data_IF_941480279731
#
_entry.id   IF_941480279731
#
_cell.length_a   1.000
_cell.length_b   1.000
_cell.length_c   1.000
_cell.angle_alpha   90.00
_cell.angle_beta   90.00
_cell.angle_gamma   90.00
#
_symmetry.space_group_name_H-M   'P 1'
#
loop_
_entity.id
_entity.type
_entity.pdbx_description
1 polymer ?
2 non-polymer ?
3 non-polymer ?
4 water ?
#
# COMPACT_ATOMS: atom_id res chain seq x y z
N UNK A 8 27.98 -7.28 15.35
CA UNK A 8 29.37 -7.13 14.90
C UNK A 8 29.53 -5.90 14.00
N UNK A 9 28.50 -5.06 14.05
CA UNK A 9 28.27 -3.87 13.24
C UNK A 9 26.92 -3.29 13.66
N UNK A 10 26.72 -1.98 13.49
CA UNK A 10 25.64 -1.29 14.20
C UNK A 10 24.27 -1.86 13.82
N UNK A 11 23.95 -1.85 12.52
CA UNK A 11 22.64 -2.32 12.09
C UNK A 11 22.49 -3.82 12.39
N UNK A 12 23.57 -4.59 12.21
CA UNK A 12 23.55 -6.02 12.54
C UNK A 12 23.34 -6.23 14.03
N UNK A 13 23.93 -5.36 14.85
CA UNK A 13 23.79 -5.45 16.31
C UNK A 13 22.33 -5.40 16.71
N UNK A 14 21.60 -4.43 16.15
CA UNK A 14 20.18 -4.31 16.45
C UNK A 14 19.39 -5.47 15.88
N UNK A 15 19.77 -5.96 14.70
CA UNK A 15 19.07 -7.09 14.09
C UNK A 15 19.15 -8.32 14.99
N UNK A 16 20.35 -8.63 15.47
CA UNK A 16 20.52 -9.80 16.32
C UNK A 16 19.79 -9.64 17.64
N UNK A 17 19.72 -8.42 18.16
CA UNK A 17 18.99 -8.23 19.41
C UNK A 17 17.49 -8.43 19.21
N UNK A 18 16.95 -7.91 18.11
CA UNK A 18 15.53 -8.11 17.81
C UNK A 18 15.23 -9.60 17.68
N UNK A 19 16.08 -10.33 16.97
CA UNK A 19 15.90 -11.77 16.83
C UNK A 19 15.97 -12.46 18.19
N UNK A 20 16.90 -12.04 19.05
CA UNK A 20 17.02 -12.70 20.36
C UNK A 20 15.79 -12.44 21.21
N UNK A 21 15.25 -11.23 21.18
CA UNK A 21 14.04 -10.96 21.94
C UNK A 21 12.87 -11.80 21.43
N UNK A 22 12.72 -11.93 20.11
CA UNK A 22 11.67 -12.80 19.61
C UNK A 22 11.84 -14.22 20.15
N UNK A 23 13.07 -14.71 20.22
CA UNK A 23 13.28 -16.07 20.66
C UNK A 23 13.01 -16.24 22.15
N UNK A 24 12.95 -15.15 22.90
CA UNK A 24 12.47 -15.25 24.29
C UNK A 24 11.02 -15.68 24.31
N UNK A 25 10.27 -15.31 23.25
CA UNK A 25 8.90 -15.74 22.94
C UNK A 25 7.83 -14.97 23.70
N UNK A 26 8.18 -13.84 24.31
CA UNK A 26 7.14 -12.98 24.87
C UNK A 26 6.20 -12.48 23.78
N UNK A 27 6.71 -12.30 22.57
CA UNK A 27 5.91 -11.73 21.48
C UNK A 27 4.75 -12.64 21.10
N UNK A 28 4.92 -13.96 21.21
CA UNK A 28 3.90 -14.90 20.79
C UNK A 28 2.66 -14.87 21.69
N UNK A 29 2.75 -14.26 22.87
CA UNK A 29 1.64 -14.25 23.81
C UNK A 29 0.64 -13.16 23.45
N UNK A 30 -0.65 -13.51 23.43
CA UNK A 30 -1.67 -12.58 22.94
C UNK A 30 -1.85 -11.41 23.91
N UNK A 31 -1.86 -11.69 25.21
CA UNK A 31 -1.86 -10.63 26.21
C UNK A 31 -0.78 -9.58 25.92
N UNK A 32 0.42 -10.04 25.58
CA UNK A 32 1.49 -9.11 25.22
C UNK A 32 1.10 -8.25 24.02
N UNK A 33 0.59 -8.86 22.95
CA UNK A 33 0.32 -8.12 21.73
C UNK A 33 -0.78 -7.11 21.94
N UNK A 34 -1.84 -7.50 22.65
CA UNK A 34 -2.92 -6.56 22.91
C UNK A 34 -2.39 -5.34 23.65
N UNK A 35 -1.38 -5.53 24.52
CA UNK A 35 -0.92 -4.39 25.32
C UNK A 35 -0.04 -3.45 24.51
N UNK A 36 0.79 -3.97 23.61
CA UNK A 36 1.63 -3.10 22.79
C UNK A 36 0.81 -2.33 21.76
N UNK A 37 -0.26 -2.93 21.26
CA UNK A 37 -1.22 -2.18 20.45
C UNK A 37 -1.80 -1.01 21.24
N UNK A 38 -2.16 -1.24 22.49
CA UNK A 38 -2.66 -0.15 23.33
C UNK A 38 -1.61 0.95 23.47
N UNK A 39 -0.37 0.57 23.83
CA UNK A 39 0.68 1.57 23.98
C UNK A 39 0.89 2.36 22.69
N UNK A 40 0.77 1.69 21.54
CA UNK A 40 0.95 2.39 20.27
C UNK A 40 -0.15 3.41 20.05
N UNK A 41 -1.40 3.01 20.26
CA UNK A 41 -2.52 3.95 20.13
C UNK A 41 -2.31 5.16 21.02
N UNK A 42 -1.98 4.92 22.30
CA UNK A 42 -1.73 6.02 23.22
C UNK A 42 -0.55 6.87 22.77
N UNK A 43 0.51 6.23 22.26
CA UNK A 43 1.70 6.98 21.85
C UNK A 43 1.41 7.89 20.66
N UNK A 44 0.66 7.39 19.67
CA UNK A 44 0.35 8.22 18.51
C UNK A 44 -0.48 9.43 18.93
N UNK A 45 -1.50 9.19 19.76
CA UNK A 45 -2.33 10.28 20.27
C UNK A 45 -1.49 11.28 21.07
N UNK A 46 -0.50 10.78 21.80
CA UNK A 46 0.39 11.68 22.53
C UNK A 46 1.24 12.52 21.59
N UNK A 47 1.73 11.93 20.51
CA UNK A 47 2.49 12.66 19.52
C UNK A 47 1.61 13.28 18.44
N UNK A 48 0.29 13.34 18.65
CA UNK A 48 -0.60 13.66 17.55
C UNK A 48 -0.19 14.96 16.87
N UNK A 49 0.05 16.01 17.64
CA UNK A 49 0.54 17.24 17.03
C UNK A 49 2.02 17.15 16.67
N UNK A 50 2.75 16.19 17.24
CA UNK A 50 4.12 15.91 16.81
C UNK A 50 4.15 15.05 15.55
N UNK A 51 3.01 14.59 15.09
CA UNK A 51 3.02 13.98 13.76
C UNK A 51 2.71 15.03 12.73
N UNK A 52 1.88 16.03 13.08
CA UNK A 52 1.44 16.99 12.09
C UNK A 52 2.45 18.13 11.88
N UNK A 53 3.18 18.56 12.92
CA UNK A 53 4.25 19.53 12.64
C UNK A 53 5.19 18.97 11.58
N UNK A 54 5.56 17.69 11.68
CA UNK A 54 6.58 17.18 10.76
C UNK A 54 6.00 16.92 9.38
N UNK A 55 4.75 16.48 9.31
CA UNK A 55 4.09 16.29 8.01
C UNK A 55 3.94 17.61 7.27
N UNK A 56 3.66 18.70 8.00
CA UNK A 56 3.52 19.98 7.32
C UNK A 56 4.88 20.54 6.89
N UNK A 57 5.93 20.41 7.72
CA UNK A 57 7.21 20.97 7.30
C UNK A 57 7.87 20.14 6.21
N UNK A 58 7.57 18.84 6.15
CA UNK A 58 8.18 17.98 5.12
C UNK A 58 7.36 17.92 3.84
N UNK A 59 6.03 17.96 3.93
CA UNK A 59 5.17 17.77 2.77
C UNK A 59 4.11 18.85 2.60
N UNK A 60 4.19 19.95 3.36
CA UNK A 60 3.19 20.99 3.29
C UNK A 60 1.79 20.45 3.51
N UNK A 61 1.70 19.35 4.25
CA UNK A 61 0.44 18.63 4.38
C UNK A 61 -0.40 19.26 5.48
N UNK A 62 -1.56 19.79 5.09
CA UNK A 62 -2.43 20.48 6.03
C UNK A 62 -3.06 19.49 7.01
N UNK A 63 -3.49 20.03 8.15
CA UNK A 63 -3.80 19.19 9.31
C UNK A 63 -4.95 18.24 9.04
N UNK A 64 -5.90 18.65 8.19
CA UNK A 64 -7.08 17.84 7.98
C UNK A 64 -6.71 16.57 7.24
N UNK A 65 -6.17 16.72 6.03
CA UNK A 65 -5.77 15.57 5.24
C UNK A 65 -4.65 14.79 5.92
N UNK A 66 -3.69 15.49 6.51
CA UNK A 66 -2.63 14.82 7.26
C UNK A 66 -3.21 13.91 8.34
N UNK A 67 -4.18 14.42 9.10
CA UNK A 67 -4.85 13.59 10.10
C UNK A 67 -5.54 12.40 9.44
N UNK A 68 -6.29 12.65 8.37
CA UNK A 68 -7.15 11.60 7.82
C UNK A 68 -6.35 10.52 7.10
N UNK A 69 -5.20 10.87 6.51
CA UNK A 69 -4.42 9.92 5.72
C UNK A 69 -3.33 9.21 6.52
N UNK A 70 -2.97 9.73 7.68
CA UNK A 70 -1.80 9.24 8.41
C UNK A 70 -2.11 8.89 9.86
N UNK A 71 -2.93 9.69 10.55
CA UNK A 71 -3.16 9.47 11.96
C UNK A 71 -4.49 8.75 12.17
N UNK A 72 -5.56 9.31 11.63
CA UNK A 72 -6.87 8.76 11.94
C UNK A 72 -7.04 7.34 11.40
N UNK A 73 -6.55 7.11 10.19
CA UNK A 73 -6.67 5.80 9.56
C UNK A 73 -5.94 4.73 10.38
N UNK A 74 -4.82 5.08 11.00
CA UNK A 74 -4.07 4.08 11.74
C UNK A 74 -4.65 3.88 13.14
N UNK A 75 -5.14 4.95 13.77
CA UNK A 75 -5.76 4.80 15.08
C UNK A 75 -6.97 3.88 15.04
N UNK A 76 -7.79 4.00 13.99
CA UNK A 76 -8.90 3.08 13.85
C UNK A 76 -8.41 1.69 13.48
N UNK A 77 -7.30 1.61 12.75
CA UNK A 77 -6.75 0.30 12.42
C UNK A 77 -6.25 -0.40 13.67
N UNK A 78 -5.65 0.36 14.59
CA UNK A 78 -5.25 -0.21 15.87
C UNK A 78 -6.47 -0.71 16.64
N UNK A 79 -7.54 0.08 16.64
CA UNK A 79 -8.76 -0.33 17.34
C UNK A 79 -9.30 -1.62 16.77
N UNK A 80 -9.48 -1.67 15.45
CA UNK A 80 -9.97 -2.88 14.80
C UNK A 80 -9.09 -4.08 15.13
N UNK A 81 -7.77 -3.88 15.18
CA UNK A 81 -6.88 -5.00 15.47
C UNK A 81 -7.03 -5.46 16.91
N UNK A 82 -7.24 -4.51 17.82
CA UNK A 82 -7.42 -4.88 19.22
C UNK A 82 -8.74 -5.60 19.42
N UNK A 83 -9.79 -5.19 18.71
CA UNK A 83 -11.07 -5.88 18.82
C UNK A 83 -11.00 -7.29 18.24
N UNK A 84 -10.32 -7.45 17.11
CA UNK A 84 -10.32 -8.72 16.40
C UNK A 84 -9.15 -9.62 16.78
N UNK A 85 -8.21 -9.14 17.61
CA UNK A 85 -6.99 -9.89 17.90
C UNK A 85 -7.26 -11.34 18.28
N UNK A 86 -8.27 -11.58 19.12
CA UNK A 86 -8.56 -12.95 19.54
C UNK A 86 -9.09 -13.79 18.37
N UNK A 87 -9.84 -13.19 17.45
CA UNK A 87 -10.31 -13.95 16.29
C UNK A 87 -9.19 -14.20 15.29
N UNK A 88 -8.36 -13.18 15.05
CA UNK A 88 -7.28 -13.34 14.08
C UNK A 88 -6.28 -14.38 14.54
N UNK A 89 -5.97 -14.39 15.85
CA UNK A 89 -4.92 -15.25 16.37
C UNK A 89 -5.40 -16.65 16.72
N UNK A 90 -6.68 -16.80 17.06
CA UNK A 90 -7.19 -18.09 17.53
C UNK A 90 -6.87 -19.19 16.53
N UNK A 91 -6.43 -20.32 17.05
CA UNK A 91 -6.26 -21.50 16.21
C UNK A 91 -7.60 -21.85 15.58
N UNK A 92 -7.58 -22.16 14.29
CA UNK A 92 -8.79 -22.51 13.54
C UNK A 92 -8.92 -24.02 13.45
N UNK A 93 -10.08 -24.55 13.84
CA UNK A 93 -10.35 -25.97 13.65
C UNK A 93 -10.94 -26.21 12.27
N UNK A 94 -10.60 -27.35 11.69
CA UNK A 94 -10.81 -27.62 10.28
C UNK A 94 -11.55 -28.94 10.16
N UNK A 95 -12.62 -28.95 9.36
CA UNK A 95 -13.32 -30.20 9.13
C UNK A 95 -12.37 -31.26 8.56
N UNK A 96 -12.40 -32.45 9.13
CA UNK A 96 -11.58 -33.57 8.66
C UNK A 96 -12.42 -34.53 7.82
N UNK A 97 -11.83 -35.18 6.82
CA UNK A 97 -12.57 -36.19 6.05
C UNK A 97 -12.93 -37.41 6.90
N UNK A 98 -14.03 -38.06 6.51
CA UNK A 98 -14.54 -39.23 7.22
C UNK A 98 -13.56 -40.40 7.16
N UNK A 99 -12.85 -40.56 6.05
CA UNK A 99 -11.96 -41.71 5.93
C UNK A 99 -10.66 -41.56 6.73
N UNK A 100 -10.38 -40.36 7.26
CA UNK A 100 -9.27 -40.12 8.17
C UNK A 100 -9.69 -40.07 9.64
N UNK A 101 -10.97 -40.35 9.92
CA UNK A 101 -11.50 -40.31 11.28
C UNK A 101 -10.65 -41.26 12.12
N UNK A 102 -10.32 -40.89 13.37
CA UNK A 102 -10.69 -39.75 14.23
C UNK A 102 -9.78 -38.51 14.21
N UNK A 103 -8.89 -38.42 13.21
CA UNK A 103 -7.90 -37.34 13.15
C UNK A 103 -8.56 -35.98 13.31
N UNK A 104 -7.93 -35.12 14.12
CA UNK A 104 -8.33 -33.73 14.24
C UNK A 104 -7.43 -32.85 13.38
N UNK A 105 -7.97 -31.74 12.90
CA UNK A 105 -7.28 -30.88 11.95
C UNK A 105 -7.36 -29.43 12.41
N UNK A 106 -6.21 -28.73 12.37
CA UNK A 106 -6.12 -27.37 12.88
C UNK A 106 -5.20 -26.54 11.98
N UNK A 107 -5.34 -25.22 12.10
CA UNK A 107 -4.41 -24.28 11.50
C UNK A 107 -4.05 -23.29 12.59
N UNK A 108 -2.78 -23.25 12.96
CA UNK A 108 -2.29 -22.32 13.97
C UNK A 108 -1.74 -21.08 13.27
N UNK A 109 -1.98 -19.92 13.84
CA UNK A 109 -1.55 -18.65 13.26
C UNK A 109 -0.33 -18.17 14.05
N UNK A 110 0.87 -18.38 13.50
CA UNK A 110 2.10 -18.09 14.21
C UNK A 110 2.94 -17.03 13.49
N UNK A 111 3.73 -16.25 14.22
CA UNK A 111 4.51 -15.18 13.59
C UNK A 111 5.68 -15.74 12.79
N UNK A 112 6.21 -14.90 11.90
CA UNK A 112 7.40 -15.26 11.15
C UNK A 112 8.65 -15.14 12.01
N UNK A 113 8.72 -14.12 12.86
CA UNK A 113 9.94 -13.88 13.60
C UNK A 113 10.29 -12.41 13.66
N UNK A 114 11.43 -12.03 13.09
CA UNK A 114 11.84 -10.64 13.03
C UNK A 114 11.60 -10.13 11.62
N UNK A 115 11.10 -8.91 11.53
CA UNK A 115 10.42 -8.41 10.34
C UNK A 115 10.98 -7.04 10.01
N UNK A 116 11.14 -6.78 8.71
CA UNK A 116 11.64 -5.51 8.21
C UNK A 116 10.53 -4.77 7.52
N UNK A 117 10.37 -3.49 7.84
CA UNK A 117 9.36 -2.64 7.23
C UNK A 117 10.10 -1.44 6.64
N UNK A 118 10.00 -1.27 5.32
CA UNK A 118 10.61 -0.12 4.65
C UNK A 118 9.49 0.77 4.11
N UNK A 119 9.50 2.04 4.49
CA UNK A 119 8.41 2.93 4.17
C UNK A 119 8.91 4.11 3.35
N UNK A 120 8.07 4.60 2.45
CA UNK A 120 8.51 5.70 1.55
C UNK A 120 8.37 7.10 2.15
N UNK A 121 8.38 8.10 1.27
CA UNK A 121 8.34 9.50 1.69
C UNK A 121 6.95 10.12 1.65
N UNK A 122 6.04 9.58 0.84
CA UNK A 122 4.84 10.35 0.50
C UNK A 122 3.72 10.22 1.52
N UNK A 123 3.59 9.06 2.15
CA UNK A 123 2.74 8.88 3.32
C UNK A 123 3.63 8.34 4.43
N UNK A 124 4.56 9.16 4.92
CA UNK A 124 5.67 8.63 5.73
C UNK A 124 5.22 7.93 6.99
N UNK A 125 4.13 8.38 7.59
CA UNK A 125 3.65 7.80 8.84
C UNK A 125 2.72 6.62 8.59
N UNK A 126 1.76 6.81 7.70
CA UNK A 126 0.80 5.76 7.37
C UNK A 126 1.51 4.45 7.00
N UNK A 127 2.46 4.52 6.09
CA UNK A 127 3.07 3.31 5.56
C UNK A 127 4.11 2.69 6.48
N UNK A 128 4.49 3.38 7.55
CA UNK A 128 5.21 2.70 8.62
C UNK A 128 4.25 1.90 9.50
N UNK A 129 3.13 2.50 9.88
CA UNK A 129 2.33 1.97 10.99
C UNK A 129 1.21 1.04 10.58
N UNK A 130 0.61 1.19 9.40
CA UNK A 130 -0.36 0.18 8.99
C UNK A 130 0.26 -1.21 8.89
N UNK A 131 1.40 -1.43 8.20
CA UNK A 131 2.05 -2.74 8.28
C UNK A 131 2.51 -3.08 9.69
N UNK A 132 3.08 -2.12 10.43
CA UNK A 132 3.55 -2.39 11.78
C UNK A 132 2.44 -2.95 12.65
N UNK A 133 1.22 -2.41 12.54
CA UNK A 133 0.09 -2.99 13.26
C UNK A 133 -0.06 -4.46 12.91
N UNK A 134 0.01 -4.79 11.63
CA UNK A 134 0.03 -6.19 11.23
C UNK A 134 1.10 -6.98 11.95
N UNK A 135 2.34 -6.48 11.92
CA UNK A 135 3.46 -7.22 12.50
C UNK A 135 3.28 -7.40 14.00
N UNK A 136 2.90 -6.33 14.70
CA UNK A 136 2.64 -6.43 16.13
C UNK A 136 1.52 -7.43 16.39
N UNK A 137 0.41 -7.31 15.66
CA UNK A 137 -0.72 -8.20 15.88
C UNK A 137 -0.35 -9.66 15.61
N UNK A 138 0.53 -9.89 14.64
CA UNK A 138 0.93 -11.24 14.28
C UNK A 138 1.97 -11.83 15.23
N UNK A 139 2.55 -11.03 16.12
CA UNK A 139 3.47 -11.53 17.11
C UNK A 139 4.94 -11.50 16.73
N UNK A 140 5.34 -10.54 15.91
CA UNK A 140 6.71 -10.45 15.44
C UNK A 140 7.45 -9.34 16.21
N UNK A 141 8.77 -9.33 16.03
CA UNK A 141 9.54 -8.12 16.27
C UNK A 141 9.72 -7.39 14.94
N UNK A 142 10.09 -6.11 15.02
CA UNK A 142 10.10 -5.29 13.83
C UNK A 142 11.27 -4.33 13.85
N UNK A 143 11.91 -4.18 12.69
CA UNK A 143 12.87 -3.12 12.44
C UNK A 143 12.31 -2.28 11.30
N UNK A 144 12.25 -0.97 11.52
CA UNK A 144 11.53 -0.05 10.64
C UNK A 144 12.53 0.85 9.95
N UNK A 145 12.39 0.99 8.64
CA UNK A 145 13.23 1.88 7.84
C UNK A 145 12.36 2.97 7.24
N UNK A 146 12.29 4.16 7.84
CA UNK A 146 11.48 5.24 7.27
C UNK A 146 12.30 6.12 6.35
N UNK A 147 11.59 6.76 5.42
CA UNK A 147 12.26 7.60 4.43
C UNK A 147 13.00 8.74 5.10
N UNK A 148 14.23 8.97 4.65
CA UNK A 148 14.99 10.15 5.06
C UNK A 148 14.73 11.34 4.15
N UNK A 149 13.82 11.21 3.18
CA UNK A 149 13.41 12.38 2.41
C UNK A 149 12.47 13.26 3.23
N UNK A 150 11.72 12.67 4.15
CA UNK A 150 10.92 13.41 5.11
C UNK A 150 11.59 13.27 6.48
N UNK A 151 12.65 14.04 6.73
CA UNK A 151 13.53 13.71 7.88
C UNK A 151 12.89 13.95 9.23
N UNK A 152 12.12 15.02 9.39
CA UNK A 152 11.52 15.30 10.69
C UNK A 152 10.43 14.29 11.01
N UNK A 153 9.67 13.86 10.00
CA UNK A 153 8.73 12.76 10.22
C UNK A 153 9.48 11.52 10.67
N UNK A 154 10.62 11.24 10.03
CA UNK A 154 11.40 10.06 10.38
C UNK A 154 11.81 10.08 11.85
N UNK A 155 12.33 11.21 12.32
CA UNK A 155 12.78 11.32 13.71
C UNK A 155 11.63 11.30 14.71
N UNK A 156 10.52 11.95 14.36
CA UNK A 156 9.32 11.85 15.21
C UNK A 156 8.89 10.41 15.35
N UNK A 157 9.07 9.61 14.30
CA UNK A 157 8.74 8.20 14.39
C UNK A 157 9.74 7.48 15.28
N UNK A 158 11.02 7.78 15.12
CA UNK A 158 12.01 7.20 16.01
C UNK A 158 11.74 7.58 17.46
N UNK A 159 11.43 8.86 17.72
CA UNK A 159 11.16 9.29 19.08
C UNK A 159 9.94 8.57 19.65
N UNK A 160 8.88 8.45 18.84
CA UNK A 160 7.68 7.76 19.30
C UNK A 160 7.97 6.30 19.61
N UNK A 161 8.76 5.65 18.76
CA UNK A 161 9.01 4.22 18.91
C UNK A 161 9.95 3.96 20.07
N UNK A 162 11.04 4.74 20.13
CA UNK A 162 11.99 4.58 21.23
C UNK A 162 11.33 4.84 22.57
N UNK A 163 10.49 5.87 22.66
CA UNK A 163 9.84 6.18 23.92
C UNK A 163 8.84 5.10 24.31
N UNK A 164 8.17 4.49 23.32
CA UNK A 164 7.10 3.56 23.62
C UNK A 164 7.64 2.14 23.87
N UNK A 165 8.54 1.67 23.02
CA UNK A 165 9.00 0.29 23.02
C UNK A 165 10.50 0.20 23.23
N UNK A 166 10.95 -0.98 23.64
CA UNK A 166 12.37 -1.27 23.67
C UNK A 166 12.87 -1.63 22.29
N UNK A 167 14.12 -1.26 21.99
CA UNK A 167 14.62 -1.42 20.63
C UNK A 167 14.65 -2.88 20.21
N UNK A 168 14.81 -3.80 21.16
CA UNK A 168 14.85 -5.21 20.79
C UNK A 168 13.50 -5.73 20.34
N UNK A 169 12.44 -4.96 20.53
CA UNK A 169 11.10 -5.36 20.10
C UNK A 169 10.68 -4.63 18.84
N UNK A 170 10.76 -3.30 18.84
CA UNK A 170 10.61 -2.49 17.62
C UNK A 170 11.66 -1.39 17.65
N UNK A 171 12.34 -1.20 16.52
CA UNK A 171 13.41 -0.22 16.43
C UNK A 171 13.27 0.51 15.11
N UNK A 172 13.82 1.73 15.07
CA UNK A 172 13.80 2.58 13.89
C UNK A 172 15.24 2.87 13.49
N UNK A 173 15.61 2.49 12.27
CA UNK A 173 16.90 2.83 11.67
C UNK A 173 16.65 3.93 10.65
N UNK A 174 17.22 5.11 10.88
CA UNK A 174 17.13 6.20 9.93
C UNK A 174 18.28 6.13 8.92
N UNK A 175 18.02 6.60 7.72
CA UNK A 175 19.05 6.67 6.71
C UNK A 175 18.49 6.56 5.30
N UNK A 176 19.41 6.34 4.35
CA UNK A 176 19.06 6.24 2.95
C UNK A 176 19.36 4.88 2.37
N UNK A 177 19.94 4.83 1.18
CA UNK A 177 20.08 3.55 0.48
C UNK A 177 21.16 2.68 1.12
N UNK A 178 22.21 3.27 1.68
CA UNK A 178 23.24 2.48 2.33
C UNK A 178 22.66 1.64 3.46
N UNK A 179 21.92 2.28 4.38
CA UNK A 179 21.31 1.55 5.47
C UNK A 179 20.28 0.55 4.97
N UNK A 180 19.52 0.93 3.95
CA UNK A 180 18.60 -0.03 3.36
C UNK A 180 19.33 -1.25 2.81
N UNK A 181 20.50 -1.04 2.20
CA UNK A 181 21.25 -2.17 1.66
C UNK A 181 21.72 -3.11 2.76
N UNK A 182 22.17 -2.55 3.88
CA UNK A 182 22.58 -3.42 4.99
C UNK A 182 21.40 -4.21 5.52
N UNK A 183 20.25 -3.55 5.63
CA UNK A 183 19.07 -4.23 6.15
C UNK A 183 18.61 -5.35 5.22
N UNK A 184 18.46 -5.05 3.92
CA UNK A 184 17.84 -6.03 3.04
C UNK A 184 18.69 -7.27 2.86
N UNK A 185 19.98 -7.20 3.16
CA UNK A 185 20.85 -8.36 3.03
C UNK A 185 20.97 -9.14 4.33
N UNK A 186 20.37 -8.66 5.41
CA UNK A 186 20.24 -9.43 6.63
C UNK A 186 19.17 -10.49 6.49
N UNK A 187 19.26 -11.63 7.28
CA UNK A 187 18.27 -12.72 7.16
C UNK A 187 17.00 -12.47 7.97
N UNK A 188 16.27 -11.40 7.62
CA UNK A 188 14.94 -11.19 8.20
C UNK A 188 14.02 -12.35 7.84
N UNK A 189 12.96 -12.49 8.63
CA UNK A 189 11.96 -13.52 8.41
C UNK A 189 10.85 -13.05 7.48
N UNK A 190 10.82 -11.76 7.15
CA UNK A 190 9.83 -11.18 6.27
C UNK A 190 10.28 -9.76 5.96
N UNK A 191 10.04 -9.34 4.72
CA UNK A 191 10.36 -7.99 4.29
C UNK A 191 9.12 -7.36 3.69
N UNK A 192 8.75 -6.19 4.20
CA UNK A 192 7.60 -5.44 3.69
C UNK A 192 8.11 -4.13 3.12
N UNK A 193 7.78 -3.86 1.87
CA UNK A 193 8.35 -2.71 1.18
C UNK A 193 7.29 -1.94 0.42
N UNK A 194 7.28 -0.63 0.60
CA UNK A 194 6.51 0.27 -0.25
C UNK A 194 7.46 1.29 -0.87
N UNK A 195 7.30 1.54 -2.16
CA UNK A 195 8.20 2.46 -2.83
C UNK A 195 8.31 2.27 -4.33
N UNK A 196 9.49 2.49 -4.88
CA UNK A 196 9.64 2.56 -6.32
C UNK A 196 9.88 1.18 -6.91
N UNK A 197 9.48 1.00 -8.17
CA UNK A 197 9.73 -0.27 -8.86
C UNK A 197 11.21 -0.60 -8.85
N UNK A 198 12.06 0.41 -8.99
CA UNK A 198 13.49 0.13 -9.11
C UNK A 198 14.06 -0.31 -7.77
N UNK A 199 13.74 0.40 -6.69
CA UNK A 199 14.18 -0.04 -5.38
C UNK A 199 13.46 -1.33 -5.00
N UNK A 200 12.23 -1.51 -5.46
CA UNK A 200 11.56 -2.78 -5.27
C UNK A 200 12.37 -3.93 -5.81
N UNK A 201 12.92 -3.77 -7.01
CA UNK A 201 13.74 -4.83 -7.59
C UNK A 201 14.98 -5.08 -6.76
N UNK A 202 15.57 -4.01 -6.22
CA UNK A 202 16.74 -4.17 -5.37
C UNK A 202 16.38 -4.99 -4.14
N UNK A 203 15.23 -4.68 -3.53
CA UNK A 203 14.81 -5.40 -2.33
C UNK A 203 14.49 -6.85 -2.66
N UNK A 204 13.76 -7.08 -3.75
CA UNK A 204 13.33 -8.43 -4.08
C UNK A 204 14.53 -9.33 -4.35
N UNK A 205 15.52 -8.81 -5.08
CA UNK A 205 16.70 -9.62 -5.38
C UNK A 205 17.51 -9.86 -4.12
N UNK A 206 17.57 -8.87 -3.24
CA UNK A 206 18.30 -9.07 -2.00
C UNK A 206 17.61 -10.12 -1.12
N UNK A 207 16.27 -10.14 -1.11
CA UNK A 207 15.56 -11.13 -0.32
C UNK A 207 15.72 -12.53 -0.88
N UNK A 208 15.84 -12.66 -2.20
CA UNK A 208 15.98 -14.00 -2.79
C UNK A 208 17.19 -14.74 -2.24
N UNK A 209 18.26 -14.02 -1.90
CA UNK A 209 19.51 -14.65 -1.49
C UNK A 209 19.34 -15.43 -0.18
N UNK A 210 18.51 -14.93 0.73
CA UNK A 210 18.26 -15.60 1.99
C UNK A 210 16.91 -16.33 2.03
N UNK A 211 16.31 -16.55 0.85
CA UNK A 211 14.98 -17.18 0.72
C UNK A 211 13.96 -16.51 1.64
N UNK A 212 13.84 -15.19 1.54
CA UNK A 212 12.96 -14.41 2.41
C UNK A 212 11.68 -14.10 1.65
N UNK A 213 10.51 -14.34 2.22
CA UNK A 213 9.27 -13.90 1.58
C UNK A 213 9.12 -12.39 1.69
N UNK A 214 8.47 -11.77 0.70
CA UNK A 214 8.31 -10.33 0.70
C UNK A 214 6.91 -9.93 0.24
N UNK A 215 6.51 -8.72 0.65
CA UNK A 215 5.40 -7.99 0.06
C UNK A 215 5.97 -6.70 -0.53
N UNK A 216 5.84 -6.54 -1.83
CA UNK A 216 6.27 -5.34 -2.53
C UNK A 216 5.04 -4.57 -2.97
N UNK A 217 5.03 -3.26 -2.71
CA UNK A 217 3.95 -2.38 -3.17
C UNK A 217 4.61 -1.22 -3.88
N UNK A 218 4.63 -1.29 -5.21
CA UNK A 218 5.38 -0.36 -6.03
C UNK A 218 4.36 0.57 -6.72
N UNK A 219 4.51 0.90 -8.01
CA UNK A 219 3.57 1.84 -8.60
C UNK A 219 3.26 1.48 -10.03
N UNK A 220 3.43 2.42 -10.95
CA UNK A 220 2.94 2.32 -12.31
C UNK A 220 2.17 3.57 -12.64
N UNK A 221 1.31 3.50 -13.65
CA UNK A 221 0.53 4.66 -14.09
C UNK A 221 -0.95 4.29 -14.06
N UNK A 222 -1.66 4.79 -13.07
CA UNK A 222 -3.02 4.38 -12.84
C UNK A 222 -3.95 5.02 -13.83
N UNK A 223 -4.65 4.23 -14.65
CA UNK A 223 -5.55 4.85 -15.65
C UNK A 223 -6.87 5.27 -15.03
N UNK A 224 -7.54 6.19 -15.70
CA UNK A 224 -8.93 6.48 -15.41
C UNK A 224 -9.68 6.66 -16.74
N UNK A 225 -10.65 5.78 -16.98
CA UNK A 225 -11.46 5.79 -18.20
C UNK A 225 -12.71 6.62 -17.90
N UNK A 226 -12.82 7.76 -18.56
CA UNK A 226 -14.02 8.59 -18.50
C UNK A 226 -14.82 8.34 -19.77
N UNK A 227 -15.96 7.69 -19.61
CA UNK A 227 -16.68 7.03 -20.69
C UNK A 227 -17.80 7.92 -21.22
N UNK A 228 -18.21 7.63 -22.47
CA UNK A 228 -19.23 8.42 -23.16
C UNK A 228 -20.50 8.60 -22.34
N UNK A 229 -20.77 7.72 -21.39
CA UNK A 229 -21.98 7.78 -20.58
C UNK A 229 -21.74 8.37 -19.20
N UNK A 230 -20.65 9.11 -19.00
CA UNK A 230 -20.21 9.45 -17.66
C UNK A 230 -21.04 10.58 -17.05
N UNK A 231 -20.88 10.75 -15.77
CA UNK A 231 -21.51 11.85 -15.10
C UNK A 231 -20.36 12.77 -14.91
N UNK A 232 -20.00 13.52 -15.92
CA UNK A 232 -18.84 14.42 -15.85
C UNK A 232 -18.69 15.35 -14.64
N UNK A 233 -19.80 15.83 -14.09
CA UNK A 233 -19.79 16.72 -12.95
C UNK A 233 -19.20 16.11 -11.69
N UNK A 234 -19.73 14.98 -11.26
CA UNK A 234 -19.24 14.36 -10.07
C UNK A 234 -17.87 13.75 -10.29
N UNK A 235 -17.63 13.23 -11.49
CA UNK A 235 -16.37 12.61 -11.80
C UNK A 235 -15.30 13.64 -11.74
N UNK A 236 -15.63 14.86 -12.04
CA UNK A 236 -14.62 15.89 -12.01
C UNK A 236 -14.09 16.10 -10.61
N UNK A 237 -15.00 16.10 -9.66
CA UNK A 237 -14.67 16.28 -8.26
C UNK A 237 -13.98 15.04 -7.74
N UNK A 238 -14.60 13.89 -7.93
CA UNK A 238 -14.03 12.63 -7.50
C UNK A 238 -12.61 12.41 -8.01
N UNK A 239 -12.36 12.68 -9.27
CA UNK A 239 -11.04 12.51 -9.84
C UNK A 239 -10.08 13.47 -9.23
N UNK A 240 -10.51 14.67 -8.97
CA UNK A 240 -9.61 15.65 -8.42
C UNK A 240 -9.27 15.43 -6.96
N UNK A 241 -10.13 14.75 -6.25
CA UNK A 241 -9.83 14.45 -4.90
C UNK A 241 -8.66 13.50 -4.96
N UNK A 242 -8.85 12.41 -5.68
CA UNK A 242 -7.83 11.41 -5.87
C UNK A 242 -6.53 11.96 -6.38
N UNK A 243 -6.59 12.83 -7.37
CA UNK A 243 -5.38 13.36 -7.93
C UNK A 243 -4.75 14.46 -7.16
N UNK A 244 -5.55 15.31 -6.56
CA UNK A 244 -4.97 16.46 -5.90
C UNK A 244 -4.72 16.42 -4.40
N UNK A 245 -5.02 15.30 -3.79
CA UNK A 245 -4.66 15.08 -2.42
C UNK A 245 -3.16 14.80 -2.47
N UNK A 246 -2.47 15.23 -1.44
CA UNK A 246 -1.05 15.05 -1.32
C UNK A 246 -0.32 15.53 -2.53
N UNK A 247 -0.96 16.44 -3.27
CA UNK A 247 -0.32 17.05 -4.44
C UNK A 247 0.18 15.98 -5.40
N UNK A 248 -0.69 15.03 -5.71
CA UNK A 248 -0.44 14.01 -6.71
C UNK A 248 0.39 12.83 -6.23
N UNK A 249 1.27 13.05 -5.26
CA UNK A 249 2.20 12.02 -4.80
C UNK A 249 1.50 10.84 -4.12
N UNK A 250 0.82 10.01 -4.91
CA UNK A 250 0.05 8.88 -4.39
C UNK A 250 0.08 7.77 -5.42
N UNK A 251 0.63 6.61 -5.03
CA UNK A 251 0.75 5.48 -5.95
C UNK A 251 -0.58 5.09 -6.58
N UNK A 252 -1.70 5.43 -5.94
CA UNK A 252 -3.02 5.11 -6.48
C UNK A 252 -3.70 6.33 -7.07
N UNK A 253 -3.07 7.50 -7.03
CA UNK A 253 -3.66 8.67 -7.66
C UNK A 253 -3.86 8.41 -9.16
N UNK A 254 -4.90 8.97 -9.75
CA UNK A 254 -5.00 8.92 -11.22
C UNK A 254 -3.79 9.59 -11.84
N UNK A 255 -3.05 8.80 -12.62
CA UNK A 255 -1.87 9.32 -13.30
C UNK A 255 -2.19 9.95 -14.65
N UNK A 256 -3.23 9.47 -15.34
CA UNK A 256 -3.63 10.07 -16.61
C UNK A 256 -5.05 9.65 -16.92
N UNK A 257 -5.72 10.43 -17.76
CA UNK A 257 -7.12 10.23 -18.10
C UNK A 257 -7.22 9.69 -19.52
N UNK A 258 -7.99 8.64 -19.70
CA UNK A 258 -8.44 8.19 -21.02
C UNK A 258 -9.89 8.60 -21.14
N UNK A 259 -10.14 9.73 -21.81
CA UNK A 259 -11.47 10.33 -21.92
C UNK A 259 -11.97 10.16 -23.34
N UNK A 260 -13.22 9.73 -23.47
CA UNK A 260 -13.82 9.54 -24.79
C UNK A 260 -13.79 10.85 -25.56
N UNK A 261 -13.67 10.73 -26.89
CA UNK A 261 -13.58 11.89 -27.76
C UNK A 261 -14.66 12.93 -27.48
N UNK A 262 -15.92 12.48 -27.47
CA UNK A 262 -17.05 13.40 -27.41
C UNK A 262 -17.02 14.26 -26.14
N UNK A 263 -16.76 13.66 -24.97
CA UNK A 263 -16.88 14.36 -23.70
C UNK A 263 -15.61 15.08 -23.29
N UNK A 264 -14.57 15.05 -24.11
CA UNK A 264 -13.24 15.44 -23.67
C UNK A 264 -13.17 16.91 -23.23
N UNK A 265 -13.82 17.80 -23.94
CA UNK A 265 -13.76 19.23 -23.60
C UNK A 265 -14.67 19.60 -22.45
N UNK A 266 -15.72 18.84 -22.28
CA UNK A 266 -16.61 19.06 -21.19
C UNK A 266 -15.85 18.91 -19.90
N UNK A 267 -15.15 17.78 -19.80
CA UNK A 267 -14.38 17.41 -18.64
C UNK A 267 -13.49 18.48 -18.17
N UNK A 268 -12.71 19.02 -19.05
CA UNK A 268 -11.78 20.05 -18.67
C UNK A 268 -12.42 21.24 -17.97
N UNK A 269 -13.56 21.69 -18.45
CA UNK A 269 -14.14 22.84 -17.79
C UNK A 269 -14.62 22.35 -16.47
N UNK A 270 -15.30 21.21 -16.49
CA UNK A 270 -15.85 20.62 -15.30
C UNK A 270 -14.76 20.44 -14.29
N UNK A 271 -13.60 20.05 -14.75
CA UNK A 271 -12.47 19.82 -13.91
C UNK A 271 -12.10 21.12 -13.29
N UNK A 272 -11.68 22.05 -14.13
CA UNK A 272 -11.25 23.36 -13.68
C UNK A 272 -12.28 24.02 -12.79
N UNK A 273 -13.52 24.00 -13.22
CA UNK A 273 -14.55 24.61 -12.41
C UNK A 273 -14.65 23.93 -11.06
N UNK A 274 -14.63 22.60 -11.01
CA UNK A 274 -14.70 21.95 -9.73
C UNK A 274 -13.35 21.85 -9.09
N UNK A 275 -12.35 22.47 -9.67
CA UNK A 275 -11.04 22.56 -9.05
C UNK A 275 -11.04 23.84 -8.24
N UNK A 276 -11.85 24.81 -8.67
CA UNK A 276 -12.02 26.10 -8.01
C UNK A 276 -12.91 25.88 -6.81
N UNK A 277 -13.80 24.92 -6.94
CA UNK A 277 -14.66 24.50 -5.86
C UNK A 277 -13.81 23.86 -4.77
N UNK A 278 -12.57 23.53 -5.09
CA UNK A 278 -11.72 22.86 -4.15
C UNK A 278 -10.74 23.81 -3.54
N UNK A 279 -10.00 24.54 -4.35
CA UNK A 279 -8.99 25.44 -3.84
C UNK A 279 -9.10 26.88 -4.28
N UNK A 280 -10.23 27.29 -4.84
CA UNK A 280 -10.48 28.67 -5.27
C UNK A 280 -9.58 29.34 -6.29
N UNK A 281 -9.78 30.61 -6.53
CA UNK A 281 -8.85 31.26 -7.44
C UNK A 281 -7.64 31.47 -6.59
N UNK A 282 -6.48 31.22 -7.18
CA UNK A 282 -5.17 31.25 -6.52
C UNK A 282 -5.06 30.16 -5.48
N UNK A 283 -4.58 29.03 -5.95
CA UNK A 283 -4.44 27.86 -5.14
C UNK A 283 -3.22 27.94 -4.26
N UNK A 284 -2.26 28.74 -4.65
CA UNK A 284 -1.06 28.84 -3.85
C UNK A 284 -1.31 29.34 -2.45
N UNK A 285 -2.44 30.01 -2.28
CA UNK A 285 -2.91 30.47 -0.99
C UNK A 285 -3.90 29.51 -0.35
N UNK A 286 -4.05 28.28 -0.91
CA UNK A 286 -5.08 27.48 -0.25
C UNK A 286 -4.48 26.64 0.88
N UNK A 287 -5.15 26.60 2.02
CA UNK A 287 -4.76 25.66 3.08
C UNK A 287 -5.54 24.37 2.97
N UNK A 288 -5.67 23.88 1.73
CA UNK A 288 -6.28 22.59 1.48
C UNK A 288 -5.45 21.78 0.50
N UNK A 289 -4.23 22.22 0.18
CA UNK A 289 -3.46 21.69 -0.92
C UNK A 289 -2.00 21.61 -0.48
N UNK A 290 -1.36 20.46 -0.75
CA UNK A 290 -0.03 20.17 -0.24
C UNK A 290 1.09 20.67 -1.12
N UNK A 291 2.29 20.16 -0.86
CA UNK A 291 3.49 20.63 -1.52
C UNK A 291 4.35 19.43 -1.94
N UNK A 292 5.32 19.69 -2.81
CA UNK A 292 6.23 18.66 -3.28
C UNK A 292 7.28 18.39 -2.20
N UNK A 293 7.63 17.11 -2.04
CA UNK A 293 8.49 16.70 -0.93
C UNK A 293 9.85 17.37 -0.93
N UNK A 294 10.33 17.82 -2.09
CA UNK A 294 11.74 18.16 -2.16
C UNK A 294 12.06 18.97 -3.40
N UNK A 295 13.17 19.71 -3.31
CA UNK A 295 13.74 20.45 -4.43
C UNK A 295 14.01 19.55 -5.63
N UNK A 296 14.47 18.31 -5.40
CA UNK A 296 14.81 17.45 -6.53
C UNK A 296 13.55 16.95 -7.22
N UNK A 297 12.60 16.41 -6.45
CA UNK A 297 11.33 16.06 -7.06
C UNK A 297 10.68 17.27 -7.70
N UNK A 298 10.89 18.45 -7.13
CA UNK A 298 10.38 19.69 -7.71
C UNK A 298 10.99 19.95 -9.08
N UNK A 299 12.32 20.08 -9.13
CA UNK A 299 13.00 20.33 -10.39
C UNK A 299 12.72 19.24 -11.42
N UNK A 300 12.21 18.09 -10.98
CA UNK A 300 11.79 17.03 -11.87
C UNK A 300 10.42 17.32 -12.48
N UNK A 301 9.44 17.68 -11.63
CA UNK A 301 8.09 17.91 -12.12
C UNK A 301 7.98 19.25 -12.86
N UNK A 302 8.78 20.25 -12.47
CA UNK A 302 8.81 21.49 -13.24
C UNK A 302 9.34 21.24 -14.65
N UNK A 303 10.42 20.47 -14.76
CA UNK A 303 10.97 20.15 -16.08
C UNK A 303 9.94 19.45 -16.96
N UNK A 304 9.11 18.60 -16.36
CA UNK A 304 8.04 17.95 -17.11
C UNK A 304 7.02 18.98 -17.61
N UNK A 305 6.70 19.98 -16.80
CA UNK A 305 5.82 21.05 -17.25
C UNK A 305 6.50 21.90 -18.33
N UNK A 306 7.80 22.15 -18.18
CA UNK A 306 8.52 22.95 -19.15
C UNK A 306 8.63 22.24 -20.50
N UNK A 307 8.62 20.91 -20.50
CA UNK A 307 8.69 20.17 -21.76
C UNK A 307 7.31 19.97 -22.39
N UNK A 308 6.25 19.91 -21.58
CA UNK A 308 4.87 19.84 -22.05
C UNK A 308 4.19 21.21 -22.02
N UNK A 309 4.95 22.27 -22.21
CA UNK A 309 4.43 23.62 -22.09
C UNK A 309 3.50 23.99 -23.23
N UNK A 310 3.67 23.37 -24.40
CA UNK A 310 2.74 23.60 -25.50
C UNK A 310 1.31 23.21 -25.14
N UNK A 311 1.14 22.34 -24.14
CA UNK A 311 -0.12 21.64 -23.97
C UNK A 311 -0.79 21.87 -22.62
N UNK A 312 -0.30 22.80 -21.82
CA UNK A 312 -1.03 23.14 -20.60
C UNK A 312 -2.30 23.90 -20.98
N UNK A 313 -3.40 23.44 -20.44
CA UNK A 313 -4.69 24.04 -20.69
C UNK A 313 -5.30 24.65 -19.43
N UNK A 314 -4.76 24.34 -18.26
CA UNK A 314 -5.26 24.90 -16.98
C UNK A 314 -4.31 24.76 -15.81
N UNK A 315 -3.54 25.78 -15.50
CA UNK A 315 -2.63 25.76 -14.37
C UNK A 315 -1.25 26.02 -14.86
N UNK A 316 -0.24 25.70 -14.09
CA UNK A 316 1.10 25.80 -14.65
C UNK A 316 2.25 26.37 -13.84
N UNK A 317 2.02 27.35 -12.98
CA UNK A 317 3.16 28.03 -12.37
C UNK A 317 3.56 27.37 -11.06
N UNK A 318 4.65 27.88 -10.49
CA UNK A 318 5.38 27.15 -9.45
C UNK A 318 6.35 28.09 -8.77
N UNK A 319 6.42 28.03 -7.44
CA UNK A 319 7.38 28.78 -6.65
C UNK A 319 8.40 27.81 -6.07
N UNK A 320 9.67 28.07 -6.35
CA UNK A 320 10.74 27.20 -5.88
C UNK A 320 10.87 27.20 -4.37
N UNK A 321 10.57 28.32 -3.71
CA UNK A 321 10.90 28.46 -2.30
C UNK A 321 9.99 27.66 -1.38
N UNK A 322 8.73 27.46 -1.76
CA UNK A 322 7.85 26.59 -0.99
C UNK A 322 7.47 25.34 -1.77
N UNK A 323 8.22 25.01 -2.81
CA UNK A 323 8.04 23.78 -3.58
C UNK A 323 6.60 23.63 -4.04
N UNK A 324 6.08 24.72 -4.60
CA UNK A 324 4.69 24.77 -5.05
C UNK A 324 4.60 24.39 -6.52
N UNK A 325 3.65 23.52 -6.84
CA UNK A 325 3.22 23.30 -8.22
C UNK A 325 1.71 23.21 -8.21
N UNK A 326 1.08 23.93 -9.11
CA UNK A 326 -0.37 24.02 -9.02
C UNK A 326 -1.03 22.90 -9.81
N UNK A 327 -2.28 22.56 -9.45
CA UNK A 327 -3.06 21.63 -10.26
C UNK A 327 -3.05 21.99 -11.75
N UNK A 328 -2.17 21.33 -12.50
CA UNK A 328 -2.05 21.52 -13.93
C UNK A 328 -2.78 20.42 -14.69
N UNK A 329 -3.52 20.82 -15.72
CA UNK A 329 -4.20 19.88 -16.60
C UNK A 329 -3.63 20.02 -18.00
N UNK A 330 -3.27 18.90 -18.61
CA UNK A 330 -2.71 18.85 -19.95
C UNK A 330 -3.76 18.40 -20.94
N UNK A 331 -3.45 18.60 -22.22
CA UNK A 331 -4.37 18.24 -23.28
C UNK A 331 -3.52 17.89 -24.49
N UNK A 332 -4.14 17.22 -25.47
CA UNK A 332 -3.45 16.79 -26.70
C UNK A 332 -2.19 15.99 -26.37
N UNK A 333 -2.30 15.09 -25.42
CA UNK A 333 -1.18 14.25 -25.03
C UNK A 333 -1.28 12.93 -25.79
N UNK A 334 -0.13 12.29 -25.99
CA UNK A 334 -0.09 11.07 -26.78
C UNK A 334 0.80 10.05 -26.10
N UNK A 335 0.70 8.81 -26.59
CA UNK A 335 1.38 7.68 -25.98
C UNK A 335 2.89 7.86 -25.90
N UNK A 336 3.46 8.61 -26.86
CA UNK A 336 4.91 8.70 -26.98
C UNK A 336 5.51 9.94 -26.32
N UNK A 337 4.68 10.85 -25.79
CA UNK A 337 5.26 12.03 -25.16
C UNK A 337 6.00 11.66 -23.89
N UNK A 338 6.88 12.56 -23.45
CA UNK A 338 7.73 12.27 -22.30
C UNK A 338 6.92 12.13 -21.01
N UNK A 339 5.78 12.82 -20.91
CA UNK A 339 4.99 12.77 -19.69
C UNK A 339 4.37 11.39 -19.50
N UNK A 340 4.12 10.66 -20.59
CA UNK A 340 3.53 9.34 -20.52
C UNK A 340 4.56 8.22 -20.51
N UNK A 341 5.84 8.57 -20.42
CA UNK A 341 6.89 7.55 -20.30
C UNK A 341 7.07 7.06 -18.87
N UNK A 342 6.98 7.96 -17.90
CA UNK A 342 7.24 7.65 -16.50
C UNK A 342 6.00 7.92 -15.66
N UNK A 343 6.03 7.39 -14.43
CA UNK A 343 5.01 7.68 -13.43
C UNK A 343 5.20 9.12 -12.94
N UNK A 344 4.14 9.92 -13.04
CA UNK A 344 4.26 11.35 -12.77
C UNK A 344 4.52 11.60 -11.29
N UNK A 345 3.63 11.12 -10.43
CA UNK A 345 3.73 11.29 -8.98
C UNK A 345 3.78 12.76 -8.60
N UNK A 346 2.84 13.52 -9.14
CA UNK A 346 2.81 14.94 -8.95
C UNK A 346 1.46 15.51 -9.36
N UNK A 347 1.35 16.84 -9.35
CA UNK A 347 0.04 17.47 -9.60
C UNK A 347 -0.25 17.73 -11.08
N UNK A 348 0.39 16.99 -11.97
CA UNK A 348 0.15 17.14 -13.41
C UNK A 348 -0.76 16.02 -13.87
N UNK A 349 -1.85 16.38 -14.56
CA UNK A 349 -2.82 15.40 -15.05
C UNK A 349 -2.87 15.47 -16.57
N UNK A 350 -2.11 14.63 -17.27
CA UNK A 350 -2.25 14.57 -18.73
C UNK A 350 -3.55 13.89 -19.10
N UNK A 351 -4.21 14.41 -20.13
CA UNK A 351 -5.49 13.91 -20.58
C UNK A 351 -5.37 13.51 -22.05
N UNK A 352 -5.76 12.27 -22.34
CA UNK A 352 -5.66 11.68 -23.66
C UNK A 352 -7.06 11.28 -24.14
N UNK A 353 -7.26 11.28 -25.45
CA UNK A 353 -8.56 11.01 -26.05
C UNK A 353 -8.62 9.59 -26.60
N UNK A 354 -9.81 9.00 -26.57
CA UNK A 354 -10.02 7.69 -27.17
C UNK A 354 -11.36 7.68 -27.87
N UNK A 355 -11.46 6.83 -28.90
CA UNK A 355 -12.68 6.70 -29.69
C UNK A 355 -13.52 5.48 -29.26
N UNK A 356 -12.96 4.29 -29.43
CA UNK A 356 -13.61 3.05 -29.08
C UNK A 356 -13.13 2.57 -27.72
N UNK A 357 -13.99 1.87 -26.99
CA UNK A 357 -13.57 1.35 -25.69
C UNK A 357 -12.48 0.29 -25.84
N UNK A 358 -12.50 -0.46 -26.94
CA UNK A 358 -11.48 -1.47 -27.17
C UNK A 358 -10.09 -0.86 -27.21
N UNK A 359 -9.96 0.36 -27.75
CA UNK A 359 -8.66 1.04 -27.78
C UNK A 359 -8.23 1.46 -26.39
N UNK A 360 -9.17 1.96 -25.59
CA UNK A 360 -8.86 2.33 -24.21
C UNK A 360 -8.35 1.11 -23.44
N UNK A 361 -9.06 0.00 -23.52
CA UNK A 361 -8.62 -1.22 -22.85
C UNK A 361 -7.27 -1.67 -23.40
N UNK A 362 -7.11 -1.63 -24.72
CA UNK A 362 -5.86 -2.02 -25.34
C UNK A 362 -4.70 -1.13 -24.89
N UNK A 363 -4.96 0.18 -24.80
CA UNK A 363 -3.91 1.11 -24.36
C UNK A 363 -3.42 0.74 -22.96
N UNK A 364 -4.34 0.41 -22.06
CA UNK A 364 -3.96 0.04 -20.71
C UNK A 364 -3.30 -1.33 -20.69
N UNK A 365 -3.81 -2.27 -21.49
CA UNK A 365 -3.24 -3.60 -21.57
C UNK A 365 -1.78 -3.57 -22.00
N UNK A 366 -1.48 -2.82 -23.07
CA UNK A 366 -0.11 -2.77 -23.57
C UNK A 366 0.88 -2.33 -22.49
N UNK A 367 0.43 -1.53 -21.54
CA UNK A 367 1.28 -1.00 -20.49
C UNK A 367 1.33 -1.97 -19.32
N UNK A 368 2.24 -1.77 -18.38
CA UNK A 368 2.30 -2.67 -17.23
C UNK A 368 1.03 -2.57 -16.39
N UNK A 369 0.78 -3.62 -15.63
CA UNK A 369 -0.41 -3.67 -14.80
C UNK A 369 -0.33 -2.60 -13.72
N UNK A 370 -1.27 -1.67 -13.69
CA UNK A 370 -1.22 -0.58 -12.70
C UNK A 370 -1.68 -1.03 -11.32
N UNK A 371 -1.20 -0.30 -10.31
CA UNK A 371 -1.65 -0.54 -8.94
C UNK A 371 -3.14 -0.25 -8.79
N UNK A 372 -3.67 0.75 -9.50
CA UNK A 372 -5.10 1.02 -9.47
C UNK A 372 -5.62 1.32 -10.87
N UNK A 373 -6.94 1.18 -11.02
CA UNK A 373 -7.63 1.49 -12.26
C UNK A 373 -8.99 2.07 -11.92
N UNK A 374 -9.37 3.13 -12.63
CA UNK A 374 -10.59 3.86 -12.33
C UNK A 374 -11.42 4.02 -13.59
N UNK A 375 -12.71 3.78 -13.50
CA UNK A 375 -13.62 3.93 -14.63
C UNK A 375 -14.81 4.78 -14.19
N UNK A 376 -15.07 5.85 -14.92
CA UNK A 376 -16.24 6.68 -14.69
C UNK A 376 -17.20 6.44 -15.84
N UNK A 377 -18.25 5.64 -15.58
CA UNK A 377 -19.22 5.26 -16.59
C UNK A 377 -20.51 4.84 -15.91
N UNK A 378 -21.62 5.10 -16.60
CA UNK A 378 -22.92 4.63 -16.19
C UNK A 378 -23.37 3.39 -16.95
N UNK A 379 -22.55 2.91 -17.89
CA UNK A 379 -22.92 1.77 -18.71
C UNK A 379 -22.42 0.48 -18.06
N UNK A 380 -23.34 -0.47 -17.87
CA UNK A 380 -23.01 -1.68 -17.14
C UNK A 380 -22.16 -2.65 -17.96
N UNK A 381 -22.51 -2.87 -19.23
CA UNK A 381 -21.68 -3.72 -20.08
C UNK A 381 -20.26 -3.15 -20.19
N UNK A 382 -20.13 -1.82 -20.21
CA UNK A 382 -18.82 -1.20 -20.26
C UNK A 382 -18.02 -1.53 -19.01
N UNK A 383 -18.62 -1.34 -17.83
CA UNK A 383 -17.93 -1.65 -16.60
C UNK A 383 -17.60 -3.13 -16.50
N UNK A 384 -18.52 -4.00 -16.95
CA UNK A 384 -18.28 -5.44 -16.82
C UNK A 384 -17.06 -5.88 -17.59
N UNK A 385 -16.76 -5.22 -18.71
CA UNK A 385 -15.60 -5.66 -19.48
C UNK A 385 -14.33 -4.94 -19.07
N UNK A 386 -14.41 -3.68 -18.67
CA UNK A 386 -13.23 -3.04 -18.09
C UNK A 386 -12.75 -3.85 -16.90
N UNK A 387 -13.68 -4.29 -16.05
CA UNK A 387 -13.34 -5.06 -14.87
C UNK A 387 -12.91 -6.48 -15.24
N UNK A 388 -13.47 -7.07 -16.29
CA UNK A 388 -13.23 -8.48 -16.57
C UNK A 388 -11.95 -8.72 -17.36
N UNK A 389 -11.48 -7.73 -18.14
CA UNK A 389 -10.36 -7.99 -19.02
C UNK A 389 -9.09 -7.27 -18.62
N UNK A 390 -9.18 -6.19 -17.87
CA UNK A 390 -8.01 -5.47 -17.41
C UNK A 390 -7.66 -5.95 -16.01
N UNK A 391 -6.44 -6.45 -15.85
CA UNK A 391 -5.88 -6.83 -14.55
C UNK A 391 -5.16 -5.65 -13.95
N UNK A 392 -5.49 -5.32 -12.70
CA UNK A 392 -4.87 -4.23 -11.98
C UNK A 392 -4.91 -4.57 -10.50
N UNK A 393 -4.19 -3.78 -9.70
CA UNK A 393 -4.11 -4.01 -8.27
C UNK A 393 -5.48 -4.02 -7.64
N UNK A 394 -6.08 -2.83 -7.51
CA UNK A 394 -7.47 -2.66 -7.18
C UNK A 394 -7.95 -1.35 -7.79
N UNK A 395 -9.20 -0.99 -7.54
CA UNK A 395 -9.67 0.26 -8.11
C UNK A 395 -11.13 0.54 -7.82
N UNK A 396 -11.68 1.48 -8.59
CA UNK A 396 -13.00 2.00 -8.29
C UNK A 396 -13.76 2.28 -9.57
N UNK A 397 -15.02 1.87 -9.60
CA UNK A 397 -15.97 2.31 -10.61
C UNK A 397 -16.68 3.53 -10.06
N UNK A 398 -16.55 4.66 -10.76
CA UNK A 398 -17.21 5.91 -10.39
C UNK A 398 -16.71 6.44 -9.05
N UNK A 399 -15.40 6.39 -8.86
CA UNK A 399 -14.72 6.96 -7.69
C UNK A 399 -13.23 6.76 -7.90
N UNK A 400 -12.43 7.44 -7.08
CA UNK A 400 -10.98 7.23 -7.05
C UNK A 400 -10.50 7.21 -5.62
N UNK A 401 -9.43 6.43 -5.39
CA UNK A 401 -8.70 6.36 -4.13
C UNK A 401 -9.47 5.67 -3.01
N UNK A 402 -10.76 5.99 -2.86
CA UNK A 402 -11.51 5.61 -1.68
C UNK A 402 -11.68 4.11 -1.49
N UNK A 403 -11.19 3.28 -2.41
CA UNK A 403 -11.16 1.83 -2.14
C UNK A 403 -10.07 1.46 -1.14
N UNK A 404 -9.10 2.35 -0.92
CA UNK A 404 -8.14 2.13 0.15
C UNK A 404 -8.77 2.34 1.52
N UNK A 405 -9.85 3.13 1.59
CA UNK A 405 -10.43 3.48 2.87
C UNK A 405 -11.20 2.34 3.53
N UNK A 406 -11.55 1.30 2.77
CA UNK A 406 -12.27 0.18 3.35
C UNK A 406 -11.29 -0.90 3.76
N UNK A 407 -10.98 -1.04 5.06
CA UNK A 407 -9.99 -2.04 5.48
C UNK A 407 -10.46 -3.47 5.30
N UNK A 408 -11.69 -3.69 4.85
CA UNK A 408 -12.11 -5.04 4.50
C UNK A 408 -11.65 -5.43 3.10
N UNK A 409 -11.14 -4.48 2.31
CA UNK A 409 -10.63 -4.79 0.98
C UNK A 409 -9.12 -4.83 1.01
N UNK A 410 -8.50 -5.95 0.62
CA UNK A 410 -7.03 -6.01 0.52
C UNK A 410 -6.52 -4.93 -0.41
N UNK A 411 -5.37 -4.37 -0.05
CA UNK A 411 -4.70 -3.34 -0.83
C UNK A 411 -3.35 -3.87 -1.26
N UNK A 412 -3.16 -4.05 -2.56
CA UNK A 412 -1.90 -4.54 -3.08
C UNK A 412 -1.92 -4.56 -4.59
N UNK A 413 -0.73 -4.65 -5.17
CA UNK A 413 -0.58 -4.66 -6.60
C UNK A 413 -0.48 -6.06 -7.19
N UNK A 414 -0.34 -6.08 -8.50
CA UNK A 414 -0.16 -7.29 -9.28
C UNK A 414 0.83 -7.00 -10.39
N UNK A 415 1.65 -7.99 -10.72
CA UNK A 415 2.63 -7.79 -11.77
C UNK A 415 3.61 -6.72 -11.33
N UNK A 416 3.85 -5.75 -12.20
CA UNK A 416 4.83 -4.70 -11.97
C UNK A 416 4.44 -3.79 -10.83
N UNK A 417 3.15 -3.72 -10.49
CA UNK A 417 2.72 -2.81 -9.45
C UNK A 417 2.93 -3.36 -8.06
N UNK A 418 3.10 -4.67 -7.90
CA UNK A 418 3.37 -5.22 -6.60
C UNK A 418 2.91 -6.66 -6.46
N UNK A 419 3.29 -7.24 -5.31
CA UNK A 419 2.87 -8.57 -4.91
C UNK A 419 2.58 -8.55 -3.43
N UNK A 420 1.55 -9.29 -3.02
CA UNK A 420 1.12 -9.24 -1.63
C UNK A 420 0.10 -8.16 -1.40
N UNK A 421 -0.31 -8.02 -0.15
CA UNK A 421 -1.39 -7.07 0.18
C UNK A 421 -1.50 -6.92 1.68
N UNK A 422 -2.13 -5.83 2.10
CA UNK A 422 -2.33 -5.57 3.53
C UNK A 422 -3.60 -4.74 3.70
N UNK A 423 -3.68 -4.01 4.83
CA UNK A 423 -4.86 -3.31 5.34
C UNK A 423 -5.79 -4.28 6.07
N UNK A 424 -6.21 -3.91 7.28
CA UNK A 424 -7.15 -4.72 8.05
C UNK A 424 -6.55 -6.07 8.42
N UNK A 425 -7.38 -7.11 8.34
CA UNK A 425 -6.85 -8.44 8.60
C UNK A 425 -5.67 -8.76 7.70
N UNK A 426 -5.71 -8.31 6.44
CA UNK A 426 -4.63 -8.67 5.51
C UNK A 426 -3.27 -8.24 6.01
N UNK A 427 -3.18 -7.10 6.71
CA UNK A 427 -1.95 -6.74 7.40
C UNK A 427 -1.52 -7.84 8.36
N UNK A 428 -2.44 -8.33 9.17
CA UNK A 428 -2.14 -9.44 10.07
C UNK A 428 -1.67 -10.68 9.31
N UNK A 429 -2.37 -11.03 8.23
CA UNK A 429 -2.06 -12.24 7.47
C UNK A 429 -0.70 -12.13 6.78
N UNK A 430 -0.32 -10.94 6.34
CA UNK A 430 0.97 -10.76 5.69
C UNK A 430 2.11 -11.21 6.60
N UNK A 431 1.98 -10.97 7.90
CA UNK A 431 3.03 -11.34 8.82
C UNK A 431 2.73 -12.63 9.59
N UNK A 432 1.85 -13.47 9.09
CA UNK A 432 1.48 -14.71 9.76
C UNK A 432 1.89 -15.91 8.93
N UNK A 433 2.38 -16.94 9.60
CA UNK A 433 2.47 -18.25 8.97
C UNK A 433 1.29 -19.08 9.44
N UNK A 434 0.55 -19.65 8.48
CA UNK A 434 -0.55 -20.54 8.82
C UNK A 434 0.00 -21.96 8.84
N UNK A 435 -0.01 -22.57 10.01
CA UNK A 435 0.67 -23.84 10.24
C UNK A 435 -0.40 -24.92 10.43
N UNK A 436 -0.55 -25.77 9.43
CA UNK A 436 -1.47 -26.89 9.53
C UNK A 436 -0.89 -27.97 10.43
N UNK A 437 -1.66 -28.40 11.41
CA UNK A 437 -1.27 -29.61 12.12
C UNK A 437 -2.49 -30.46 12.40
N UNK A 438 -2.28 -31.78 12.40
CA UNK A 438 -3.34 -32.73 12.71
C UNK A 438 -3.04 -33.41 14.04
N UNK A 439 -4.03 -34.16 14.54
CA UNK A 439 -3.91 -34.86 15.81
C UNK A 439 -4.72 -36.14 15.68
N UNK A 440 -4.02 -37.28 15.56
CA UNK A 440 -4.65 -38.59 15.42
C UNK A 440 -4.40 -39.38 16.69
N UNK A 441 -5.44 -39.51 17.51
CA UNK A 441 -5.32 -40.24 18.75
C UNK A 441 -4.88 -41.68 18.52
N UNK A 442 -4.22 -42.26 19.52
CA UNK A 442 -3.68 -43.61 19.43
C UNK A 442 -4.56 -44.66 20.08
N UNK A 443 -5.65 -44.27 20.77
CA UNK A 443 -6.54 -45.24 21.39
C UNK A 443 -7.21 -46.12 20.34
N UNK A 444 -7.82 -45.49 19.33
CA UNK A 444 -8.40 -46.20 18.19
C UNK A 444 -7.36 -46.23 17.07
N UNK A 445 -6.52 -47.26 17.09
CA UNK A 445 -5.60 -47.53 16.00
C UNK A 445 -6.24 -48.44 14.95
N UNK A 446 -5.68 -48.47 13.75
CA UNK A 446 -6.30 -49.24 12.68
C UNK A 446 -5.31 -49.98 11.81
N UNK A 447 -5.36 -49.72 10.51
CA UNK A 447 -4.47 -50.35 9.57
C UNK A 447 -5.04 -50.26 8.19
N UNK A 448 -6.00 -49.36 7.98
CA UNK A 448 -6.65 -49.26 6.69
C UNK A 448 -5.79 -48.81 5.52
N UNK A 449 -4.70 -48.09 5.80
CA UNK A 449 -3.86 -47.63 4.72
C UNK A 449 -2.43 -48.08 4.86
N UNK A 450 -2.15 -48.85 5.88
CA UNK A 450 -0.79 -49.31 6.10
C UNK A 450 -0.50 -50.52 5.31
N UNK A 451 0.76 -50.93 5.25
CA UNK A 451 1.04 -52.16 4.52
C UNK A 451 0.78 -53.42 5.38
N UNK A 452 0.84 -54.62 4.79
CA UNK A 452 1.07 -54.98 3.39
C UNK A 452 -0.15 -54.68 2.60
N UNK A 453 0.00 -54.51 1.31
CA UNK A 453 -1.17 -54.12 0.56
C UNK A 453 -2.05 -55.26 0.06
N UNK A 454 -1.43 -56.41 -0.19
CA UNK A 454 -2.12 -57.66 -0.57
C UNK A 454 -3.41 -57.60 -1.35
N UNK A 455 -4.49 -57.26 -0.66
CA UNK A 455 -5.78 -57.15 -1.27
C UNK A 455 -6.48 -55.91 -0.79
N UNK A 456 -5.75 -54.83 -0.61
CA UNK A 456 -6.36 -53.62 -0.08
C UNK A 456 -6.70 -52.59 -1.11
N UNK A 457 -6.14 -52.77 -2.30
CA UNK A 457 -6.31 -51.88 -3.45
C UNK A 457 -7.68 -51.25 -3.59
N UNK A 458 -8.70 -52.08 -3.61
CA UNK A 458 -10.07 -51.67 -3.68
C UNK A 458 -10.43 -50.63 -2.65
N UNK A 459 -10.00 -50.82 -1.42
CA UNK A 459 -10.31 -49.85 -0.39
C UNK A 459 -9.55 -48.55 -0.59
N UNK A 460 -8.36 -48.60 -1.15
CA UNK A 460 -7.64 -47.38 -1.33
C UNK A 460 -8.22 -46.54 -2.45
N UNK A 461 -8.72 -47.20 -3.49
CA UNK A 461 -9.30 -46.52 -4.60
C UNK A 461 -10.53 -45.86 -4.08
N UNK A 462 -11.19 -46.53 -3.15
CA UNK A 462 -12.42 -46.00 -2.59
C UNK A 462 -12.18 -44.76 -1.73
N UNK A 463 -10.97 -44.61 -1.20
CA UNK A 463 -10.64 -43.41 -0.43
C UNK A 463 -10.89 -42.15 -1.25
N UNK A 464 -10.50 -42.14 -2.53
CA UNK A 464 -10.59 -40.96 -3.38
C UNK A 464 -11.80 -40.97 -4.32
N UNK A 465 -12.64 -42.00 -4.27
CA UNK A 465 -13.78 -42.06 -5.17
C UNK A 465 -15.08 -41.92 -4.38
X LIG B 1 -4.25 -6.59 -17.99
X LIG B 1 -3.28 -5.57 -18.09
X LIG B 1 -3.87 -7.84 -18.79
X LIG B 1 -2.52 -7.79 -19.24
X LIG B 1 -4.10 -9.09 -17.96
X LIG B 1 -5.44 -9.50 -18.10
X LIG C 1 2.59 -6.20 -16.06
X LIG C 1 3.50 -6.93 -15.25
X LIG C 1 2.62 -6.87 -17.43
X LIG C 1 1.46 -6.50 -18.18
X LIG D 1 2.25 -19.54 4.22
X LIG D 1 3.20 -18.59 4.63
X LIG D 1 1.29 -19.60 5.34
X LIG D 1 0.70 -18.34 5.44
X LIG E 1 -4.77 -56.72 -5.52
X LIG E 1 -3.42 -57.10 -5.28
X LIG E 1 -5.15 -55.88 -4.34
X LIG E 1 -6.56 -55.89 -4.12
#
# INVERSE_FOLDING_TARGET
>A
GPGYQDPMNIIEQKFYDSKAFFNTQQTKDISFRKEQLKKLSKAIKSYESDILEALYTDLGKNKVEAYATEIGITLKSIKIARKELKNWTKTKNVDTPLYLFPTKSYIKKEPYGTVLIIAPFNYPFQLVFEPLIGAIAAGNTAIIKPSELTPNVARVIKRLINETFDANYIEVIEGGIEETQTLIHLPFDYVFFTGSENVGKIVYQAASENLVPVTLEMGGKSPVIVDETANIKVASERICFGKFTNAGQTSVAPDYILVHESVKDDLITALSKTLREFYGQNIQQSPDYGRIVNLKHYHRLTSLLNSAQMNIVFGGHSDEDERYIEPTLLDHVTSDSAIMQEEIFGPILPILTYQSLDEAIAFIHQRPKPLSLYLFSEDENATQRVINELSFGGGAINDTLMHLANPKLPFGGVGASGMGRYHGKYSFDTFTHEKSYIFKSTRLESGVHLPPYKGKFKYIKAFFKN
>B hetero
1 GOL C1 O1 C2 O2 C3 O3
>C hetero
1 EDO C1 O1 C2 O2
>D hetero
1 EDO C1 O1 C2 O2
>E hetero
1 EDO C1 O1 C2 O2
#
